data_IF_603624970021
#
_entry.id   IF_603624970021
#
_cell.length_a   1.000
_cell.length_b   1.000
_cell.length_c   1.000
_cell.angle_alpha   90.00
_cell.angle_beta   90.00
_cell.angle_gamma   90.00
#
_symmetry.space_group_name_H-M   'P 1'
#
loop_
_entity.id
_entity.type
_entity.pdbx_description
1 polymer ?
#
# COMPACT_ATOMS: atom_id res chain seq x y z
N UNK A 1 8.02 -14.38 -32.46
CA UNK A 1 8.17 -13.68 -30.84
C UNK A 1 7.02 -14.09 -30.17
N UNK A 2 7.48 -14.64 -28.78
CA UNK A 2 5.86 -15.42 -28.01
C UNK A 2 5.55 -13.95 -27.10
N UNK A 3 4.06 -13.56 -27.41
CA UNK A 3 3.45 -12.52 -27.39
C UNK A 3 3.17 -13.10 -25.46
N UNK A 4 3.54 -12.90 -24.87
CA UNK A 4 2.91 -13.24 -23.03
C UNK A 4 2.77 -11.76 -22.73
N UNK A 5 1.62 -11.53 -22.85
CA UNK A 5 1.68 -9.77 -21.83
C UNK A 5 1.59 -9.74 -20.48
N UNK A 6 1.41 -11.14 -19.40
CA UNK A 6 1.28 -11.31 -18.46
C UNK A 6 2.82 -11.13 -18.11
N UNK A 7 3.58 -11.75 -18.86
CA UNK A 7 5.31 -11.80 -18.18
C UNK A 7 5.74 -10.51 -18.06
N UNK A 8 5.39 -9.60 -18.79
CA UNK A 8 5.99 -7.77 -18.70
C UNK A 8 4.92 -6.92 -17.65
N UNK A 9 3.73 -7.45 -16.79
CA UNK A 9 2.89 -6.70 -16.47
C UNK A 9 3.16 -6.75 -14.97
N UNK A 10 4.88 -6.82 -14.51
CA UNK A 10 5.38 -6.62 -13.57
C UNK A 10 6.08 -5.10 -14.14
N UNK A 11 6.16 -4.08 -12.71
CA UNK A 11 7.07 -2.98 -13.25
C UNK A 11 7.55 -2.68 -11.70
N UNK A 12 9.08 -2.06 -11.33
CA UNK A 12 9.60 -2.08 -10.52
C UNK A 12 11.00 -1.15 -10.25
N UNK A 13 10.60 -0.25 -9.38
CA UNK A 13 11.31 1.06 -9.06
C UNK A 13 12.97 0.52 -9.09
N UNK A 14 13.10 -1.06 -8.74
CA UNK A 14 14.80 -1.32 -8.82
C UNK A 14 15.19 -1.77 -10.11
N UNK A 15 14.46 -1.42 -10.98
CA UNK A 15 14.38 -1.45 -12.77
C UNK A 15 14.90 -0.48 -13.74
N UNK A 16 15.46 -0.24 -14.70
CA UNK A 16 16.04 1.00 -14.95
C UNK A 16 14.71 2.09 -15.55
N UNK A 17 13.95 3.07 -15.77
CA UNK A 17 12.91 3.29 -16.42
C UNK A 17 12.54 3.14 -17.73
N UNK A 18 13.59 2.30 -18.81
CA UNK A 18 13.61 2.20 -20.10
C UNK A 18 13.05 0.84 -20.23
N UNK A 19 13.68 -0.15 -19.03
CA UNK A 19 12.73 -1.23 -19.19
C UNK A 19 11.65 -1.31 -18.73
N UNK A 20 11.05 -0.70 -17.60
CA UNK A 20 9.68 -0.34 -16.97
C UNK A 20 8.91 -0.18 -17.85
N UNK A 21 9.09 1.26 -18.61
CA UNK A 21 8.43 1.74 -19.84
C UNK A 21 8.23 0.76 -20.98
N UNK A 22 9.28 0.11 -21.24
CA UNK A 22 9.13 -1.17 -22.14
C UNK A 22 8.53 -2.27 -21.88
N UNK A 23 8.05 -2.67 -20.53
CA UNK A 23 7.31 -3.33 -19.30
C UNK A 23 5.96 -3.02 -19.91
N UNK A 24 5.70 -1.81 -19.44
CA UNK A 24 4.10 -1.47 -19.56
C UNK A 24 3.99 -1.88 -21.40
N UNK A 25 4.65 -0.99 -22.03
CA UNK A 25 4.07 -1.16 -23.52
C UNK A 25 3.75 -2.83 -24.04
N UNK A 26 4.64 -3.88 -23.21
CA UNK A 26 4.56 -4.99 -23.98
C UNK A 26 3.39 -6.01 -23.00
N UNK A 27 3.27 -5.14 -21.86
CA UNK A 27 2.01 -5.88 -21.28
C UNK A 27 0.59 -4.93 -21.67
N UNK A 28 0.87 -4.59 -22.76
CA UNK A 28 -0.56 -4.29 -23.26
C UNK A 28 -1.54 -3.45 -21.94
N UNK A 29 -3.36 -4.08 -22.06
CA UNK A 29 -4.18 -3.69 -21.02
C UNK A 29 -4.21 -4.52 -19.99
N UNK A 30 -3.08 -5.96 -20.08
CA UNK A 30 -3.23 -6.75 -18.83
C UNK A 30 -2.66 -5.78 -17.34
N UNK A 31 -3.57 -6.59 -16.61
CA UNK A 31 -3.15 -5.51 -15.21
C UNK A 31 -1.83 -5.90 -14.60
N UNK A 32 -1.27 -4.62 -13.64
CA UNK A 32 -0.02 -4.55 -13.42
C UNK A 32 -0.01 -4.70 -11.98
N UNK A 33 0.98 -4.52 -11.81
CA UNK A 33 2.03 -5.02 -10.39
C UNK A 33 2.40 -4.15 -9.96
N UNK A 34 2.75 -3.17 -9.21
CA UNK A 34 3.97 -2.01 -9.17
C UNK A 34 4.45 -2.45 -8.09
N UNK A 35 5.71 -2.52 -7.83
CA UNK A 35 6.49 -2.53 -6.64
C UNK A 35 7.49 -1.52 -6.44
N UNK A 36 7.56 -0.29 -6.06
CA UNK A 36 8.33 1.00 -5.29
C UNK A 36 9.34 0.63 -3.76
N UNK A 37 10.74 0.25 -4.30
CA UNK A 37 11.13 0.68 -3.30
C UNK A 37 12.13 1.87 -2.79
N UNK A 38 12.16 2.10 -2.13
CA UNK A 38 12.75 4.00 -1.75
C UNK A 38 14.39 2.85 -1.84
N UNK A 39 15.00 3.39 -2.76
CA UNK A 39 16.41 3.09 -2.66
C UNK A 39 17.70 3.68 -2.69
N UNK A 40 18.55 3.62 -1.38
CA UNK A 40 19.73 4.86 -1.29
C UNK A 40 20.16 5.47 -2.49
N UNK A 41 20.27 4.56 -3.60
CA UNK A 41 21.06 4.75 -4.58
C UNK A 41 20.24 5.70 -6.14
N UNK A 42 19.39 5.64 -5.75
CA UNK A 42 18.37 6.62 -6.70
C UNK A 42 18.42 8.24 -6.08
N UNK A 43 18.29 8.62 -7.27
CA UNK A 43 18.15 10.30 -7.27
C UNK A 43 16.58 10.86 -6.76
N UNK A 44 16.22 12.16 -5.98
CA UNK A 44 15.08 12.31 -5.89
C UNK A 44 14.59 12.54 -7.34
N UNK A 45 14.84 12.86 -8.14
CA UNK A 45 14.16 12.89 -9.69
C UNK A 45 13.46 11.65 -10.67
N UNK A 46 14.57 10.67 -9.67
CA UNK A 46 14.24 9.49 -10.50
C UNK A 46 13.36 8.79 -9.89
N UNK A 47 13.18 9.18 -8.37
CA UNK A 47 11.97 8.54 -7.77
C UNK A 47 10.49 8.90 -8.49
N UNK A 48 10.68 10.33 -8.53
CA UNK A 48 9.73 11.10 -8.57
C UNK A 48 9.50 10.71 -9.97
N UNK A 49 10.13 10.45 -10.84
CA UNK A 49 9.88 10.11 -12.68
C UNK A 49 9.32 8.99 -12.65
N UNK A 50 9.43 7.46 -11.82
CA UNK A 50 9.28 6.99 -11.68
C UNK A 50 7.31 6.20 -11.29
N UNK A 51 7.11 7.79 -9.87
CA UNK A 51 5.90 7.79 -9.32
C UNK A 51 5.08 8.62 -10.47
N UNK A 52 5.72 9.22 -11.28
CA UNK A 52 4.76 9.81 -12.43
C UNK A 52 4.46 8.64 -13.92
N UNK A 53 5.39 8.39 -14.32
CA UNK A 53 4.92 7.22 -15.23
C UNK A 53 4.00 6.27 -14.66
N UNK A 54 4.62 5.23 -13.77
CA UNK A 54 3.26 4.51 -12.86
C UNK A 54 2.39 4.57 -12.85
N UNK A 55 2.10 6.09 -12.16
CA UNK A 55 0.71 6.78 -11.78
C UNK A 55 -0.61 6.96 -13.45
N UNK A 56 -0.02 6.97 -14.18
CA UNK A 56 -0.53 7.35 -15.54
C UNK A 56 -1.13 5.73 -15.96
N UNK A 57 -0.52 4.70 -15.37
CA UNK A 57 -1.22 3.60 -15.60
C UNK A 57 -1.59 2.41 -14.27
N UNK A 58 -2.28 3.73 -13.60
CA UNK A 58 -3.39 3.33 -11.78
C UNK A 58 -4.60 2.46 -12.39
N UNK A 59 -5.10 2.77 -13.61
CA UNK A 59 -6.01 2.31 -13.87
C UNK A 59 -6.25 0.91 -14.11
N UNK A 60 -5.01 0.63 -14.38
CA UNK A 60 -4.59 -1.27 -14.60
C UNK A 60 -4.01 -1.82 -13.03
N UNK A 61 -3.77 -0.92 -12.08
CA UNK A 61 -2.99 -1.29 -11.26
C UNK A 61 -3.61 -2.66 -10.22
N UNK A 62 -3.14 -3.68 -10.00
CA UNK A 62 -4.09 -4.81 -9.77
C UNK A 62 -2.89 -5.17 -8.40
N UNK A 63 -1.49 -5.02 -8.18
CA UNK A 63 -0.89 -5.22 -6.41
C UNK A 63 -0.34 -3.92 -6.96
N UNK A 64 -0.03 -3.43 -5.73
CA UNK A 64 0.87 -1.80 -5.13
C UNK A 64 1.25 -2.15 -3.89
N UNK A 65 2.77 -2.50 -4.25
CA UNK A 65 3.86 -2.44 -2.95
C UNK A 65 4.63 -1.38 -3.02
N UNK A 66 4.30 -0.19 -1.84
CA UNK A 66 4.99 0.53 -1.45
C UNK A 66 6.40 0.69 0.05
N UNK A 67 7.70 0.53 -0.16
CA UNK A 67 8.43 0.14 0.70
C UNK A 67 8.76 1.90 0.32
N UNK A 68 8.59 3.05 1.82
CA UNK A 68 9.22 4.08 1.66
C UNK A 68 9.90 4.38 3.07
N UNK A 69 11.44 5.07 2.49
CA UNK A 69 11.87 5.10 4.22
C UNK A 69 12.63 6.53 4.26
N UNK A 70 11.84 7.83 2.71
CA UNK A 70 11.87 8.86 2.67
C UNK A 70 11.01 9.80 3.51
N UNK A 71 10.49 10.74 4.47
CA UNK A 71 9.79 11.72 4.08
C UNK A 71 9.25 12.72 2.86
N UNK A 72 10.16 12.63 1.88
CA UNK A 72 9.84 13.27 0.67
C UNK A 72 9.14 12.33 -0.31
N UNK A 73 9.66 11.33 -0.50
CA UNK A 73 9.13 9.98 -1.05
C UNK A 73 7.53 9.64 -0.60
N UNK A 74 7.13 10.24 1.00
CA UNK A 74 6.07 10.18 1.61
C UNK A 74 4.85 11.12 0.86
N UNK A 75 5.24 12.72 0.18
CA UNK A 75 4.69 13.52 -0.40
C UNK A 75 4.25 13.08 -1.61
N UNK A 76 4.90 12.18 -2.37
CA UNK A 76 4.77 11.25 -3.47
C UNK A 76 3.35 10.51 -3.76
N UNK A 77 3.58 9.45 -2.11
CA UNK A 77 2.48 8.93 -2.45
C UNK A 77 1.11 9.60 -1.95
N UNK A 78 1.11 10.92 -1.09
CA UNK A 78 -0.03 11.51 -0.75
C UNK A 78 -0.83 12.15 -2.66
N UNK A 79 0.14 11.91 -3.76
CA UNK A 79 -0.61 12.31 -5.02
C UNK A 79 -1.19 10.90 -5.35
N UNK A 80 -0.32 9.71 -4.95
CA UNK A 80 -0.81 8.16 -5.51
C UNK A 80 -2.75 8.04 -4.69
N UNK A 81 -3.05 8.64 -3.30
CA UNK A 81 -3.83 8.81 -2.78
C UNK A 81 -5.31 9.28 -3.79
N UNK A 82 -4.92 10.52 -4.73
CA UNK A 82 -5.95 11.08 -5.34
C UNK A 82 -6.00 10.28 -6.60
N UNK A 83 -6.08 9.19 -6.79
CA UNK A 83 -5.59 8.45 -7.69
C UNK A 83 -6.93 7.30 -7.90
N UNK A 84 -7.42 7.44 -9.36
CA UNK A 84 -8.66 6.59 -9.59
C UNK A 84 -7.89 5.21 -9.92
N UNK A 85 -8.07 3.53 -9.27
CA UNK A 85 -7.68 2.95 -8.94
C UNK A 85 -8.36 1.75 -9.09
N UNK A 86 -9.28 1.16 -9.56
CA UNK A 86 -10.49 0.91 -9.95
C UNK A 86 -10.36 -0.83 -9.59
N UNK A 87 -8.91 -1.09 -9.93
CA UNK A 87 -8.97 -2.59 -10.33
C UNK A 87 -7.81 -3.18 -9.02
N UNK A 88 -7.43 -2.26 -8.16
CA UNK A 88 -6.54 -2.44 -7.13
C UNK A 88 -7.23 -3.63 -5.95
N UNK A 89 -6.81 -4.79 -6.18
CA UNK A 89 -7.01 -5.96 -5.12
C UNK A 89 -6.17 -5.99 -3.94
N UNK A 90 -4.67 -5.90 -4.19
CA UNK A 90 -3.74 -5.71 -2.67
C UNK A 90 -3.12 -4.43 -2.99
N UNK A 91 -2.97 -4.10 -1.81
CA UNK A 91 -2.01 -2.75 -1.51
C UNK A 91 -0.94 -3.27 0.20
N UNK A 92 -0.05 -3.18 -1.04
CA UNK A 92 0.90 -3.08 0.65
C UNK A 92 1.59 -1.57 0.72
N UNK A 93 1.61 -0.86 2.30
CA UNK A 93 2.57 -0.04 2.31
C UNK A 93 3.13 0.05 3.56
N UNK A 94 4.83 -0.10 3.34
CA UNK A 94 6.06 -0.08 4.58
C UNK A 94 6.38 1.24 4.51
N UNK A 95 6.56 1.65 5.84
CA UNK A 95 7.46 2.57 6.68
C UNK A 95 8.47 2.64 7.18
N UNK A 96 9.46 1.54 6.74
CA UNK A 96 10.10 1.12 8.39
C UNK A 96 10.78 1.57 8.60
N UNK A 97 11.19 2.96 7.94
CA UNK A 97 12.39 3.99 8.63
C UNK A 97 12.02 5.58 8.78
N UNK A 98 11.02 6.05 8.58
CA UNK A 98 10.25 7.37 9.16
C UNK A 98 9.65 7.23 10.30
N UNK A 99 10.78 6.90 11.40
CA UNK A 99 10.32 6.75 12.97
C UNK A 99 9.13 8.22 13.57
N UNK A 100 8.69 7.29 14.22
CA UNK A 100 7.91 8.74 15.47
C UNK A 100 7.90 10.03 14.76
N UNK A 101 6.92 10.60 14.23
CA UNK A 101 6.75 12.17 14.39
C UNK A 101 6.35 13.09 12.90
N UNK A 102 6.11 12.03 11.73
CA UNK A 102 5.27 12.11 10.59
C UNK A 102 3.42 12.65 11.17
N UNK A 103 3.11 14.00 11.73
CA UNK A 103 2.42 14.29 12.57
C UNK A 103 1.09 14.13 11.09
N UNK A 104 0.56 12.78 11.30
CA UNK A 104 -0.59 12.58 10.46
C UNK A 104 -1.85 13.03 10.80
N UNK A 105 -1.83 13.92 11.77
CA UNK A 105 -2.78 14.56 12.47
C UNK A 105 -4.36 14.85 11.40
N UNK A 106 -3.86 15.22 10.27
CA UNK A 106 -5.19 15.63 9.47
C UNK A 106 -5.51 14.08 8.81
N UNK A 107 -5.38 12.62 9.09
CA UNK A 107 -5.06 11.24 8.51
C UNK A 107 -5.14 11.77 6.86
N UNK A 108 -3.61 11.46 6.49
CA UNK A 108 -4.37 11.11 4.80
C UNK A 108 -5.25 9.81 4.97
N UNK A 109 -5.76 10.05 4.17
CA UNK A 109 -6.64 9.49 3.91
C UNK A 109 -6.10 8.45 2.32
N UNK A 110 -5.30 7.71 2.67
CA UNK A 110 -4.72 7.33 1.24
C UNK A 110 -5.10 6.60 0.17
N UNK A 111 -6.52 6.61 0.49
CA UNK A 111 -7.97 6.59 -1.01
C UNK A 111 -8.94 7.76 -0.80
N UNK A 112 -8.30 8.22 -1.22
CA UNK A 112 -9.58 9.77 -1.37
C UNK A 112 -10.28 9.50 -2.84
N UNK A 113 -9.33 8.47 -3.50
CA UNK A 113 -9.53 8.29 -5.12
C UNK A 113 -10.47 6.94 -4.78
N UNK A 114 -11.08 6.56 -5.65
CA UNK A 114 -11.82 5.33 -6.00
C UNK A 114 -11.23 4.23 -5.97
N UNK A 115 -11.57 3.19 -5.14
CA UNK A 115 -10.58 1.58 -4.77
C UNK A 115 -11.76 1.16 -4.60
N UNK A 116 -12.65 0.56 -5.55
CA UNK A 116 -13.53 -0.37 -5.25
C UNK A 116 -13.43 -1.38 -5.02
N UNK A 117 -12.03 -2.44 -5.20
CA UNK A 117 -11.79 -3.88 -5.20
C UNK A 117 -10.56 -4.12 -4.50
N UNK A 118 -10.21 -3.53 -3.45
CA UNK A 118 -9.22 -3.55 -2.52
C UNK A 118 -9.90 -5.18 -1.68
N UNK A 119 -9.32 -6.05 -1.33
CA UNK A 119 -9.09 -7.14 -1.02
C UNK A 119 -8.23 -7.67 -0.07
N UNK A 120 -6.64 -7.25 -0.09
CA UNK A 120 -6.19 -6.96 0.64
C UNK A 120 -4.94 -5.90 1.13
N UNK A 121 -4.98 -5.39 2.44
CA UNK A 121 -4.12 -4.53 2.70
C UNK A 121 -3.43 -5.06 4.01
N UNK A 122 -2.20 -4.44 3.68
CA UNK A 122 -0.76 -4.85 4.38
C UNK A 122 -0.47 -3.25 4.54
N UNK A 123 -0.28 -2.82 6.01
CA UNK A 123 0.29 -1.67 6.21
C UNK A 123 1.07 -1.54 7.72
N UNK A 124 2.20 -1.36 6.86
CA UNK A 124 3.49 -0.82 7.89
C UNK A 124 3.47 0.45 8.38
N UNK A 125 3.12 0.46 9.67
CA UNK A 125 3.47 2.21 10.11
C UNK A 125 2.31 3.03 10.04
N UNK A 126 1.26 2.83 9.76
CA UNK A 126 -0.20 3.53 9.23
C UNK A 126 -0.84 3.16 9.94
N UNK A 127 -2.11 4.05 10.37
CA UNK A 127 -3.60 4.12 10.38
C UNK A 127 -4.63 3.81 9.33
N UNK A 128 -5.46 3.47 9.68
CA UNK A 128 -6.75 3.51 8.96
C UNK A 128 -8.07 4.01 10.01
N UNK A 129 -8.39 5.18 9.46
CA UNK A 129 -9.75 5.90 9.81
C UNK A 129 -10.58 4.64 9.72
N UNK A 130 -11.49 4.09 11.37
CA UNK A 130 -12.78 3.50 11.49
C UNK A 130 -13.84 3.76 9.77
N UNK A 131 -13.71 5.17 9.93
CA UNK A 131 -14.49 5.64 8.88
C UNK A 131 -14.81 5.25 7.22
N UNK A 132 -13.35 4.31 7.37
CA UNK A 132 -12.67 4.49 5.69
C UNK A 132 -13.59 3.28 5.08
N UNK A 133 -14.14 3.51 4.15
CA UNK A 133 -15.10 2.82 3.00
C UNK A 133 -14.34 1.17 2.69
N UNK A 134 -12.63 1.28 2.61
CA UNK A 134 -11.85 -0.11 2.28
C UNK A 134 -11.86 -1.14 3.14
N UNK A 135 -12.35 -1.51 4.38
CA UNK A 135 -13.01 -1.49 5.05
C UNK A 135 -13.71 -3.21 4.84
N UNK A 136 -15.21 -2.65 4.11
CA UNK A 136 -16.46 -2.87 3.92
C UNK A 136 -15.89 -4.35 2.83
N UNK A 137 -14.72 -4.26 2.27
CA UNK A 137 -14.63 -5.64 1.34
C UNK A 137 -13.19 -6.29 1.40
N UNK A 138 -12.73 -6.28 2.53
CA UNK A 138 -11.09 -6.93 3.15
C UNK A 138 -11.41 -8.37 3.22
N UNK A 139 -10.59 -9.22 2.86
CA UNK A 139 -9.97 -10.34 3.12
C UNK A 139 -9.23 -10.60 3.92
N UNK A 140 -8.31 -9.67 3.54
CA UNK A 140 -7.15 -9.73 4.64
C UNK A 140 -6.64 -8.15 4.93
N UNK A 141 -6.49 -7.94 6.08
CA UNK A 141 -5.95 -6.92 6.97
C UNK A 141 -4.72 -7.11 7.56
N UNK A 142 -3.37 -6.82 7.12
CA UNK A 142 -2.69 -7.07 8.31
C UNK A 142 -1.99 -5.40 8.45
N UNK A 143 -1.71 -5.19 10.02
CA UNK A 143 -1.10 -4.02 10.51
C UNK A 143 -0.17 -4.06 11.41
N UNK A 144 0.62 -3.37 11.27
CA UNK A 144 2.03 -3.29 11.85
C UNK A 144 2.57 -1.98 12.42
N UNK A 145 2.64 -1.82 13.75
CA UNK A 145 2.65 -0.64 14.70
C UNK A 145 3.78 -1.06 15.05
N UNK A 146 4.86 0.32 15.91
CA UNK A 146 5.93 0.58 16.95
C UNK A 146 5.49 1.75 17.75
N UNK A 147 6.16 1.45 19.23
CA UNK A 147 6.50 2.22 19.79
C UNK A 147 6.53 3.62 19.42
N UNK A 148 5.87 4.77 19.42
CA UNK A 148 5.41 6.06 19.05
C UNK A 148 4.91 6.45 18.50
N UNK A 149 4.49 5.34 18.03
CA UNK A 149 3.10 5.87 17.06
C UNK A 149 1.81 5.90 17.58
N UNK A 150 0.72 7.22 17.59
CA UNK A 150 -0.48 7.09 17.87
C UNK A 150 -0.42 6.69 19.58
N UNK A 151 -1.48 6.90 19.81
CA UNK A 151 -2.47 6.34 21.79
C UNK A 151 -2.61 4.87 20.50
N UNK A 152 -1.96 3.52 21.27
CA UNK A 152 -2.55 2.35 20.79
C UNK A 152 -3.37 2.26 20.14
N UNK A 153 -3.99 2.09 19.36
CA UNK A 153 -6.00 1.57 18.66
C UNK A 153 -6.18 1.18 19.85
N UNK A 154 -7.10 2.06 20.61
CA UNK A 154 -8.11 1.43 21.79
C UNK A 154 -8.73 0.06 21.20
N UNK A 155 -9.11 -0.36 22.12
CA UNK A 155 -9.28 -2.11 22.14
C UNK A 155 -11.05 -1.81 21.18
N UNK A 156 -11.63 -0.81 21.90
CA UNK A 156 -13.32 -0.11 20.84
C UNK A 156 -13.02 0.19 19.66
N UNK A 157 -11.84 1.12 19.10
CA UNK A 157 -11.54 1.26 17.39
C UNK A 157 -11.17 0.12 16.80
N UNK A 158 -10.21 -0.51 18.09
CA UNK A 158 -10.05 -2.71 16.97
C UNK A 158 -11.47 -2.83 16.38
N UNK A 159 -11.73 -3.15 17.51
CA UNK A 159 -13.28 -3.65 17.55
C UNK A 159 -14.35 -3.21 16.22
N UNK A 160 -14.21 -1.91 16.23
CA UNK A 160 -14.91 -1.67 15.02
C UNK A 160 -14.81 -1.45 13.72
N UNK A 161 -12.98 -1.70 13.70
CA UNK A 161 -12.38 -1.88 12.41
C UNK A 161 -13.00 -3.14 12.39
N UNK A 162 -12.45 -4.62 12.75
CA UNK A 162 -13.41 -5.74 12.61
C UNK A 162 -14.80 -6.10 12.17
N UNK A 163 -15.60 -5.49 13.19
CA UNK A 163 -16.67 -5.21 12.55
C UNK A 163 -16.97 -4.65 11.26
N UNK A 164 -16.25 -3.78 10.98
CA UNK A 164 -16.22 -2.81 9.30
C UNK A 164 -15.97 -4.29 7.92
N UNK A 165 -14.89 -4.96 8.76
CA UNK A 165 -14.72 -6.24 7.46
C UNK A 165 -15.28 -7.17 7.92
N UNK A 166 -16.43 -7.64 7.42
CA UNK A 166 -17.16 -8.46 7.91
C UNK A 166 -16.64 -9.86 7.01
N UNK A 167 -16.19 -9.92 6.03
CA UNK A 167 -15.80 -10.97 4.84
C UNK A 167 -13.68 -10.73 5.31
N UNK A 168 -13.48 -10.54 6.20
CA UNK A 168 -12.49 -10.79 7.16
C UNK A 168 -11.98 -12.31 6.96
N UNK A 169 -10.85 -12.77 6.63
CA UNK A 169 -10.64 -13.96 6.40
C UNK A 169 -9.08 -14.10 7.58
N UNK A 170 -8.33 -13.17 7.35
CA UNK A 170 -6.39 -13.22 7.73
C UNK A 170 -6.97 -11.95 8.29
N UNK A 171 -6.18 -11.88 9.51
CA UNK A 171 -5.81 -10.69 9.97
C UNK A 171 -4.65 -10.95 11.32
N UNK A 172 -3.62 -10.05 11.09
CA UNK A 172 -2.44 -10.12 11.57
C UNK A 172 -2.38 -8.33 12.28
N UNK A 173 -2.19 -7.96 13.48
CA UNK A 173 -1.71 -7.05 13.95
C UNK A 173 -0.34 -7.43 15.02
N UNK A 174 0.66 -7.04 14.36
CA UNK A 174 1.85 -6.96 14.83
C UNK A 174 2.12 -5.29 15.67
N UNK A 175 2.21 -5.29 16.91
CA UNK A 175 2.81 -4.20 17.75
C UNK A 175 4.54 -4.95 18.40
N UNK A 176 5.33 -3.69 17.75
CA UNK A 176 6.32 -3.95 18.06
C UNK A 176 6.83 -2.65 19.11
N UNK A 177 6.79 -2.77 20.58
CA UNK A 177 6.92 -2.60 21.68
C UNK A 177 7.89 -3.31 22.20
N UNK A 178 8.64 -2.42 23.55
CA UNK A 178 9.49 -3.14 24.51
C UNK A 178 8.76 -4.92 24.94
N UNK A 179 7.13 -4.51 24.67
CA UNK A 179 6.61 -5.99 25.42
C UNK A 179 5.46 -5.80 24.03
N UNK A 180 6.45 -6.59 22.69
CA UNK A 180 5.51 -6.74 21.29
C UNK A 180 4.65 -7.49 21.54
N UNK A 181 3.35 -7.31 21.37
CA UNK A 181 2.59 -8.02 21.15
C UNK A 181 2.35 -8.28 19.96
N UNK A 182 2.02 -9.47 19.12
CA UNK A 182 1.09 -9.89 18.19
C UNK A 182 -0.22 -10.95 18.02
N UNK A 183 -1.31 -10.80 17.31
CA UNK A 183 -2.32 -10.96 17.48
C UNK A 183 -2.41 -10.96 16.19
N UNK A 184 -2.73 -12.98 15.66
CA UNK A 184 -3.29 -13.64 14.46
C UNK A 184 -4.05 -14.64 14.49
N UNK A 185 -4.90 -14.31 13.06
CA UNK A 185 -6.11 -15.17 13.49
C UNK A 185 -6.27 -15.20 11.68
N UNK A 186 -6.83 -16.53 11.42
CA UNK A 186 -7.44 -17.18 10.63
C UNK A 186 -8.75 -17.83 10.50
N UNK A 187 -9.81 -17.09 9.87
CA UNK A 187 -11.40 -17.65 10.00
C UNK A 187 -11.14 -18.97 9.17
N UNK A 188 -11.44 -20.33 9.63
CA UNK A 188 -11.72 -21.34 8.54
C UNK A 188 -12.97 -20.95 7.70
N UNK A 189 -13.16 -20.87 6.54
CA UNK A 189 -13.79 -21.05 5.22
C UNK A 189 -14.93 -22.28 5.63
#
# INVERSE_FOLDING_TARGET
>A
MVETPSLWARISSIYSDLENKAAITRSKDYSLWVDYCDNDRKSEEDRATFIDYASQEAYRWQSVEFAVTRANTLALLHNFVSLSVPRLEKLKIDCPKLGVGIDWAGGIDIFGGRVDRLLHLDLQFFHIPCSSQLLSQLETLKISMSNGWLDPISSSEFIDILRRCPGLREFDLQYSGEEGIRISGAIPS
#
